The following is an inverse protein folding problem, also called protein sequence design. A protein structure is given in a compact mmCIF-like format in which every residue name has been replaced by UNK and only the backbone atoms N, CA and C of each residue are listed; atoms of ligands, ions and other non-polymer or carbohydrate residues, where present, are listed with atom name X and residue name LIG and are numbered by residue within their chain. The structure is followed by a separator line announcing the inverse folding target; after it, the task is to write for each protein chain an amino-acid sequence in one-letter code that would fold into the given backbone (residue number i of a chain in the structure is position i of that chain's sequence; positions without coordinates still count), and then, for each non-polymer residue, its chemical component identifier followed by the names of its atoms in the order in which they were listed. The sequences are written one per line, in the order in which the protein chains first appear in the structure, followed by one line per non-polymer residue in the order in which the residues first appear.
data_IF_779176267484
#
_entry.id   IF_779176267484
#
_cell.length_a   1.000
_cell.length_b   1.000
_cell.length_c   1.000
_cell.angle_alpha   90.00
_cell.angle_beta   90.00
_cell.angle_gamma   90.00
#
_symmetry.space_group_name_H-M   'P 1'
#
loop_
_entity.id
_entity.type
_entity.pdbx_description
1 polymer ?
#
# COMPACT_ATOMS: atom_id res chain seq x y z
N UNK A 1 -18.84 0.20 18.03
CA UNK A 1 -18.35 0.17 16.26
C UNK A 1 -17.12 -0.63 16.07
N UNK A 2 -16.81 -1.55 15.77
CA UNK A 2 -15.56 -1.87 15.74
C UNK A 2 -15.23 -0.96 14.74
N UNK A 3 -13.79 -0.19 14.60
CA UNK A 3 -13.49 0.48 13.37
C UNK A 3 -12.61 -0.53 12.19
N UNK A 4 -13.11 -0.64 11.55
CA UNK A 4 -12.23 -1.68 10.41
C UNK A 4 -11.00 -0.58 10.11
N UNK A 5 -10.07 -0.88 9.81
CA UNK A 5 -8.62 -0.10 9.33
C UNK A 5 -7.61 -0.98 8.48
N UNK A 6 -7.50 -0.66 7.45
CA UNK A 6 -6.83 -1.14 6.36
C UNK A 6 -5.42 -0.68 6.85
N UNK A 7 -4.30 -1.28 6.57
CA UNK A 7 -2.57 -0.90 6.57
C UNK A 7 -2.33 -0.63 5.30
N UNK A 8 -1.56 0.48 5.23
CA UNK A 8 -0.74 0.62 4.23
C UNK A 8 0.09 -0.34 3.95
N UNK A 9 0.59 -1.03 2.85
CA UNK A 9 1.53 -2.32 2.75
C UNK A 9 2.97 -1.71 2.66
N UNK A 10 3.08 -0.68 2.48
CA UNK A 10 4.44 0.38 2.59
C UNK A 10 5.20 0.64 3.90
N UNK A 11 4.43 1.42 4.38
CA UNK A 11 4.50 2.43 5.60
C UNK A 11 4.00 1.39 7.16
N UNK A 12 2.84 0.14 6.82
CA UNK A 12 1.91 -0.04 7.79
C UNK A 12 1.28 0.81 8.66
N UNK A 13 1.01 2.04 8.33
CA UNK A 13 0.30 3.23 9.05
C UNK A 13 -1.28 2.67 8.57
N UNK A 14 -2.32 2.77 10.11
CA UNK A 14 -3.76 2.79 9.86
C UNK A 14 -3.88 3.46 9.18
N UNK A 15 -4.86 3.05 7.80
CA UNK A 15 -5.85 3.98 7.25
C UNK A 15 -7.25 3.92 8.05
N UNK A 16 -7.48 5.19 8.28
CA UNK A 16 -9.51 4.82 8.90
C UNK A 16 -10.42 4.92 7.33
N UNK A 17 -10.92 3.96 7.36
CA UNK A 17 -11.95 3.45 6.48
C UNK A 17 -13.45 4.28 6.07
N UNK A 18 -13.45 4.86 8.17
CA UNK A 18 -14.68 5.47 7.78
C UNK A 18 -14.90 7.12 7.26
N UNK A 19 -13.72 7.83 6.87
CA UNK A 19 -13.53 8.93 6.79
C UNK A 19 -13.22 9.51 5.18
N UNK A 20 -12.53 8.63 4.35
CA UNK A 20 -12.42 8.85 2.96
C UNK A 20 -11.96 7.49 2.48
N UNK A 21 -12.83 6.85 1.25
CA UNK A 21 -12.67 5.96 0.35
C UNK A 21 -11.98 6.27 -0.60
N UNK A 22 -11.23 7.60 -0.68
CA UNK A 22 -10.42 8.41 -1.73
C UNK A 22 -8.70 8.56 -0.86
N UNK A 23 -8.80 8.12 -0.01
CA UNK A 23 -7.29 8.56 0.94
C UNK A 23 -6.63 7.23 0.85
N UNK A 24 -6.84 6.11 0.48
CA UNK A 24 -6.65 4.66 -0.13
C UNK A 24 -6.25 4.24 -1.19
N UNK A 25 -4.88 4.48 -2.09
CA UNK A 25 -4.56 4.51 -3.39
C UNK A 25 -4.47 3.37 -3.49
N UNK A 26 -4.54 2.43 -4.34
CA UNK A 26 -5.16 0.90 -4.70
C UNK A 26 -4.39 0.79 -5.86
N UNK A 27 -3.53 0.10 -6.14
CA UNK A 27 -2.37 0.03 -7.43
C UNK A 27 -2.41 -1.63 -7.73
N UNK A 28 -2.23 -2.50 -8.78
CA UNK A 28 -1.97 -3.82 -9.03
C UNK A 28 -0.43 -3.63 -9.00
N UNK A 29 0.20 -4.57 -8.86
CA UNK A 29 1.45 -4.54 -8.81
C UNK A 29 1.41 -6.48 -9.16
N UNK A 30 2.25 -6.54 -10.34
CA UNK A 30 2.74 -8.32 -10.22
C UNK A 30 1.32 -9.10 -10.07
N UNK A 31 0.11 -8.52 -10.68
CA UNK A 31 -1.09 -9.20 -10.70
C UNK A 31 -1.92 -8.96 -9.40
N UNK A 32 -1.21 -8.78 -7.82
CA UNK A 32 -1.41 -8.55 -6.94
C UNK A 32 -2.23 -7.25 -6.52
N UNK A 33 -3.46 -6.76 -5.72
CA UNK A 33 -3.72 -5.73 -5.20
C UNK A 33 -3.19 -5.36 -4.46
N UNK A 34 -2.71 -3.89 -4.03
CA UNK A 34 -1.81 -3.56 -2.90
C UNK A 34 -2.64 -2.17 -2.84
N UNK A 35 -3.21 -1.83 -1.34
CA UNK A 35 -3.92 -0.90 -0.87
C UNK A 35 -2.25 -0.07 -0.17
N UNK A 36 -2.59 1.70 -0.23
CA UNK A 36 -1.17 2.70 0.21
C UNK A 36 -2.12 3.95 0.99
N UNK A 37 -1.36 4.16 1.61
CA UNK A 37 -1.94 5.21 2.30
C UNK A 37 -1.86 6.67 1.46
N UNK A 38 -1.18 6.70 0.34
CA UNK A 38 -0.44 7.22 -0.89
C UNK A 38 -0.33 6.70 -1.82
N UNK A 39 0.00 7.61 -2.89
CA UNK A 39 0.78 7.58 -3.97
C UNK A 39 1.91 7.14 -4.41
N UNK A 40 2.43 7.86 -3.33
CA UNK A 40 4.29 8.22 -3.20
C UNK A 40 4.56 6.71 -2.25
N UNK A 41 3.88 6.33 -1.49
CA UNK A 41 4.06 4.88 -0.69
C UNK A 41 3.95 3.68 -1.93
N UNK A 42 3.26 3.92 -2.65
CA UNK A 42 2.83 2.97 -3.91
C UNK A 42 3.98 2.91 -4.89
N UNK A 43 4.42 4.29 -5.51
CA UNK A 43 5.93 4.64 -6.13
C UNK A 43 6.99 3.95 -5.40
N UNK A 44 6.66 4.32 -4.29
CA UNK A 44 7.80 3.67 -3.51
C UNK A 44 8.12 1.84 -3.49
N UNK A 45 6.81 1.38 -3.05
CA UNK A 45 6.75 -0.08 -3.31
C UNK A 45 6.81 -0.38 -4.79
N UNK A 46 6.33 -0.10 -5.59
CA UNK A 46 6.69 -0.18 -7.08
C UNK A 46 8.30 -0.20 -7.59
N UNK A 47 8.99 0.70 -7.29
CA UNK A 47 9.95 1.09 -7.67
C UNK A 47 11.36 -0.16 -6.83
N UNK A 48 11.02 -0.80 -5.34
CA UNK A 48 11.48 -1.77 -4.86
C UNK A 48 11.50 -3.02 -5.69
N UNK A 49 9.80 -3.21 -5.74
CA UNK A 49 9.25 -4.24 -6.28
C UNK A 49 10.12 -4.90 -7.91
N UNK A 50 10.16 -3.59 -8.37
CA UNK A 50 11.47 -3.76 -9.74
C UNK A 50 12.82 -4.37 -9.64
N UNK A 51 13.04 -3.61 -8.44
CA UNK A 51 14.54 -4.18 -7.82
C UNK A 51 14.42 -5.13 -6.96
N UNK A 52 13.99 -5.47 -6.46
CA UNK A 52 13.88 -7.12 -5.72
C UNK A 52 14.68 -8.09 -6.82
N UNK A 53 14.91 -7.91 -7.95
CA UNK A 53 15.48 -9.53 -8.35
C UNK A 53 17.14 -9.45 -7.78
N UNK A 54 17.55 -8.91 -6.98
CA UNK A 54 18.72 -8.85 -6.38
C UNK A 54 18.25 -8.55 -4.76
N UNK A 55 19.38 -9.37 -4.10
CA UNK A 55 19.10 -9.65 -2.42
C UNK A 55 18.45 -10.34 -2.02
N UNK A 56 18.50 -11.54 -2.18
CA UNK A 56 18.39 -12.62 -1.34
C UNK A 56 19.61 -12.87 -0.59
N UNK A 57 19.05 -12.44 1.35
CA UNK A 57 19.58 -12.66 2.40
C UNK A 57 20.13 -14.65 2.76
#
# INVERSE_FOLDING_TARGET
MKKEFIRCEFCNIPIPLETCQLATYRVTINGKEYVFCCQKCAEKYQNLQSNKHQEKW
#
